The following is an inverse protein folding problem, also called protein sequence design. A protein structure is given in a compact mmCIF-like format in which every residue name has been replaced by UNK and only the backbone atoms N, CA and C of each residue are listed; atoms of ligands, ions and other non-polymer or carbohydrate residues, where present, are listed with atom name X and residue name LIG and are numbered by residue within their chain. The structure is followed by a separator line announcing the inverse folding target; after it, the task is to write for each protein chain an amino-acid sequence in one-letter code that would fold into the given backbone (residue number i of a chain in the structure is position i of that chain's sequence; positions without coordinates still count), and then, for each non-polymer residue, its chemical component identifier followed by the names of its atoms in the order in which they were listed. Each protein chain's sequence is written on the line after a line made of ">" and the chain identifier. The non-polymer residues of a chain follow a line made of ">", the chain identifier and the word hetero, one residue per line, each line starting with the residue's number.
data_IF_545337053936
#
_entry.id   IF_545337053936
#
_cell.length_a   1.000
_cell.length_b   1.000
_cell.length_c   1.000
_cell.angle_alpha   90.00
_cell.angle_beta   90.00
_cell.angle_gamma   90.00
#
_symmetry.space_group_name_H-M   'P 1'
#
loop_
_entity.id
_entity.type
_entity.pdbx_description
1 polymer ?
#
# COMPACT_ATOMS: atom_id res chain seq x y z
N UNK A 1 -21.10 0.70 5.61
CA UNK A 1 -20.65 -0.16 4.65
C UNK A 1 -19.82 0.07 3.99
N UNK A 2 -18.94 -0.46 4.17
CA UNK A 2 -17.13 -0.47 3.25
C UNK A 2 -17.28 -0.56 2.29
N UNK A 3 -16.70 0.82 1.50
CA UNK A 3 -16.38 1.38 -0.01
C UNK A 3 -15.05 0.29 -0.32
N UNK A 4 -14.51 -0.70 -1.28
CA UNK A 4 -13.66 -0.49 -1.67
C UNK A 4 -12.84 0.09 -2.77
N UNK A 5 -12.05 0.56 -3.05
CA UNK A 5 -11.07 1.22 -4.28
C UNK A 5 -10.75 0.50 -4.68
N UNK A 6 -10.48 0.10 -6.23
CA UNK A 6 -9.04 -0.73 -6.72
C UNK A 6 -8.25 0.04 -7.75
N UNK A 7 -6.60 0.04 -7.27
CA UNK A 7 -5.78 1.22 -8.49
C UNK A 7 -5.07 0.23 -9.10
N UNK A 8 -4.77 0.65 -10.36
CA UNK A 8 -4.19 0.08 -11.39
C UNK A 8 -3.18 0.96 -11.81
N UNK A 9 -2.06 0.74 -11.84
CA UNK A 9 -1.16 1.59 -12.09
C UNK A 9 -0.34 1.10 -13.84
N UNK A 10 -0.40 2.07 -14.46
CA UNK A 10 -0.04 2.02 -15.74
C UNK A 10 1.26 2.44 -16.43
N UNK A 11 2.03 2.16 -17.13
CA UNK A 11 3.22 3.09 -18.27
C UNK A 11 2.83 2.84 -19.24
N UNK A 12 2.24 3.79 -20.24
CA UNK A 12 2.12 3.43 -21.56
C UNK A 12 1.03 2.37 -22.15
N UNK A 13 0.01 2.35 -21.34
CA UNK A 13 -1.24 1.10 -21.52
C UNK A 13 -0.85 -0.06 -21.15
N UNK A 14 0.31 -0.61 -20.26
CA UNK A 14 0.93 -1.23 -19.83
C UNK A 14 0.45 -1.50 -18.29
N UNK A 15 0.41 -2.70 -17.53
CA UNK A 15 -0.24 -3.14 -16.59
C UNK A 15 1.12 -2.70 -15.30
N UNK A 16 1.64 -2.43 -14.51
CA UNK A 16 2.86 -2.15 -13.69
C UNK A 16 2.55 -2.81 -12.68
N UNK A 17 1.76 -2.59 -11.98
CA UNK A 17 1.34 -3.06 -10.53
C UNK A 17 -0.47 -2.85 -10.01
N UNK A 18 -0.68 -3.13 -9.15
CA UNK A 18 -2.04 -2.99 -8.64
C UNK A 18 -2.09 -3.26 -7.06
N UNK A 19 -3.46 -2.82 -7.02
CA UNK A 19 -3.90 -2.79 -5.09
C UNK A 19 -5.14 -2.18 -5.10
N UNK A 20 -5.69 -3.07 -3.54
CA UNK A 20 -6.98 -2.45 -3.57
C UNK A 20 -7.22 -2.20 -2.66
N UNK A 21 -8.41 -1.45 -2.04
CA UNK A 21 -8.58 -0.83 -0.15
C UNK A 21 -10.00 -1.07 -0.17
N UNK A 22 -9.92 -1.68 1.57
CA UNK A 22 -11.52 -1.74 1.73
C UNK A 22 -11.49 -0.54 2.86
N UNK A 23 -12.64 0.78 2.71
CA UNK A 23 -12.39 1.76 3.10
C UNK A 23 -13.26 1.64 4.65
N UNK A 24 -13.30 2.02 5.56
CA UNK A 24 -13.88 2.41 6.93
C UNK A 24 -14.24 3.81 7.24
N UNK A 25 -14.71 4.00 8.63
CA UNK A 25 -14.68 5.58 8.86
C UNK A 25 -13.82 6.15 8.78
N UNK A 26 -12.59 5.79 9.60
CA UNK A 26 -11.53 7.00 9.16
C UNK A 26 -10.23 5.72 8.77
N UNK A 27 -10.25 4.30 8.50
CA UNK A 27 -8.95 3.34 8.40
C UNK A 27 -9.47 2.67 6.96
N UNK A 28 -8.59 2.14 6.58
CA UNK A 28 -8.33 1.27 5.45
C UNK A 28 -7.56 0.57 5.48
N UNK A 29 -7.92 -0.50 4.84
CA UNK A 29 -7.15 -1.80 4.89
C UNK A 29 -6.32 -1.97 2.94
N UNK A 30 -5.18 -2.13 3.02
CA UNK A 30 -4.54 -2.37 1.60
C UNK A 30 -4.31 -3.62 1.42
N UNK A 31 -4.68 -4.37 0.02
CA UNK A 31 -4.73 -5.71 0.06
C UNK A 31 -4.51 -5.95 -1.37
N UNK A 32 -4.31 -6.98 -1.62
CA UNK A 32 -3.59 -7.55 -3.47
C UNK A 32 -2.77 -6.48 -3.71
N UNK A 33 -1.93 -6.09 -3.31
CA UNK A 33 -0.71 -4.65 -3.55
C UNK A 33 0.32 -5.79 -4.45
N UNK A 34 0.70 -5.64 -5.60
CA UNK A 34 1.64 -6.31 -6.36
C UNK A 34 2.12 -5.73 -7.40
N UNK A 35 3.21 -5.59 -8.11
CA UNK A 35 4.35 -5.23 -8.83
C UNK A 35 4.42 -6.20 -10.25
N UNK A 36 4.22 -6.01 -11.18
CA UNK A 36 4.50 -7.17 -12.30
C UNK A 36 6.09 -7.15 -12.40
N UNK A 37 6.29 -8.99 -12.57
CA UNK A 37 7.42 -9.06 -11.89
C UNK A 37 9.11 -8.25 -12.62
N UNK A 38 8.27 -7.98 -13.96
CA UNK A 38 9.59 -7.25 -15.40
C UNK A 38 9.61 -5.70 -14.55
N UNK A 39 8.88 -5.26 -13.71
CA UNK A 39 9.07 -4.09 -12.91
C UNK A 39 9.32 -3.77 -11.52
N UNK A 40 9.37 -5.39 -10.76
CA UNK A 40 10.03 -4.68 -9.77
C UNK A 40 11.76 -4.51 -9.61
N UNK A 41 11.80 -4.31 -8.24
CA UNK A 41 13.41 -3.77 -8.21
C UNK A 41 13.61 -2.64 -8.84
N UNK A 42 12.85 -1.78 -9.25
CA UNK A 42 13.22 -0.35 -10.07
C UNK A 42 12.59 0.83 -9.39
N UNK A 43 12.23 0.46 -8.20
CA UNK A 43 11.16 1.93 -7.39
C UNK A 43 9.44 1.97 -7.94
N UNK A 44 8.91 1.35 -8.85
CA UNK A 44 7.62 1.51 -8.93
C UNK A 44 6.59 1.13 -7.93
N UNK A 45 6.75 0.02 -7.17
CA UNK A 45 6.12 -0.58 -5.95
C UNK A 45 6.52 0.60 -5.11
N UNK A 46 7.48 1.31 -4.85
CA UNK A 46 7.11 2.46 -3.59
C UNK A 46 6.74 3.74 -3.86
N UNK A 47 6.67 4.05 -5.72
CA UNK A 47 5.64 4.91 -6.15
C UNK A 47 4.67 4.56 -6.18
N UNK A 48 4.07 3.31 -6.63
CA UNK A 48 2.31 3.29 -6.22
C UNK A 48 2.30 3.23 -5.55
N UNK A 49 2.52 2.64 -4.08
CA UNK A 49 2.52 2.45 -2.95
C UNK A 49 2.07 4.02 -2.28
N UNK A 50 3.13 4.65 -2.12
CA UNK A 50 3.06 5.83 -1.99
C UNK A 50 1.81 7.21 -2.46
N UNK A 51 1.43 6.59 -3.70
CA UNK A 51 0.42 7.22 -4.24
C UNK A 51 -1.51 6.46 -3.84
N UNK A 52 -1.43 5.32 -3.50
CA UNK A 52 -2.38 4.74 -3.04
C UNK A 52 -2.36 5.52 -1.49
N UNK A 53 -1.27 5.33 -0.71
CA UNK A 53 -1.59 6.17 0.46
C UNK A 53 -1.75 7.52 0.32
N UNK A 54 -1.69 8.51 -0.62
CA UNK A 54 -1.40 9.61 -0.64
C UNK A 54 -3.52 9.77 -0.70
N UNK A 55 -3.79 8.90 -2.17
CA UNK A 55 -5.44 9.22 -2.08
C UNK A 55 -6.22 8.69 -1.01
N UNK A 56 -5.27 7.71 -0.36
CA UNK A 56 -6.28 7.00 1.03
C UNK A 56 -6.55 8.04 2.03
N UNK A 57 -5.19 8.85 2.30
CA UNK A 57 -5.14 10.20 2.91
C UNK A 57 -6.41 11.22 2.89
N UNK A 58 -5.92 11.76 1.82
CA UNK A 58 -7.23 12.46 1.02
C UNK A 58 -8.40 12.22 1.03
N UNK A 59 -9.04 11.14 1.36
CA UNK A 59 -10.19 10.76 1.28
C UNK A 59 -10.56 10.58 2.88
N UNK A 60 -9.59 10.83 3.75
CA UNK A 60 -9.57 11.37 5.21
C UNK A 60 -9.44 10.00 6.24
N UNK A 61 -8.90 8.90 5.09
CA UNK A 61 -8.49 7.57 5.91
C UNK A 61 -7.45 7.57 6.97
N UNK A 62 -7.32 7.83 8.39
CA UNK A 62 -5.68 7.98 9.01
C UNK A 62 -4.96 6.60 9.54
N UNK A 63 -5.96 5.97 9.37
CA UNK A 63 -5.52 4.43 10.04
C UNK A 63 -5.34 3.72 8.95
N UNK A 64 -4.27 3.35 8.31
CA UNK A 64 -4.44 2.94 7.60
C UNK A 64 -3.27 1.38 7.48
N UNK A 65 -3.87 0.10 7.53
CA UNK A 65 -2.87 -1.20 7.14
C UNK A 65 -2.73 -1.87 5.72
N UNK A 66 -1.76 -2.40 5.86
CA UNK A 66 -1.66 -3.36 4.50
C UNK A 66 -1.31 -4.90 4.46
N UNK A 67 -2.03 -5.37 3.99
CA UNK A 67 -1.88 -7.36 4.27
C UNK A 67 -0.78 -7.68 3.34
N UNK A 68 -0.22 -8.19 3.95
CA UNK A 68 1.13 -8.68 3.14
C UNK A 68 1.53 -10.29 3.57
N UNK A 69 2.20 -11.13 2.46
CA UNK A 69 2.78 -12.02 2.15
C UNK A 69 3.79 -11.76 3.38
N UNK A 70 3.60 -12.95 4.31
CA UNK A 70 5.11 -13.08 5.07
C UNK A 70 6.11 -14.32 4.54
N UNK A 71 5.76 -14.56 3.22
CA UNK A 71 6.71 -15.00 2.74
C UNK A 71 7.61 -14.04 1.93
N UNK A 72 7.12 -12.81 1.81
CA UNK A 72 7.92 -12.23 1.14
C UNK A 72 8.54 -10.88 1.26
N UNK A 73 9.98 -11.55 1.13
CA UNK A 73 11.17 -10.34 1.98
C UNK A 73 11.01 -9.17 1.21
N UNK A 74 11.04 -8.53 0.31
CA UNK A 74 11.08 -7.36 -0.33
C UNK A 74 10.03 -6.36 -0.40
N UNK A 75 8.54 -7.16 -0.17
CA UNK A 75 7.44 -6.48 0.03
C UNK A 75 7.72 -5.61 1.48
N UNK A 76 8.48 -6.75 3.08
CA UNK A 76 8.67 -6.20 4.35
C UNK A 76 9.27 -4.99 3.95
N UNK A 77 10.81 -4.95 3.17
CA UNK A 77 11.42 -3.69 2.84
C UNK A 77 10.80 -2.87 2.22
N UNK A 78 9.93 -2.74 1.29
CA UNK A 78 9.01 -2.13 0.50
C UNK A 78 8.01 -1.25 1.74
N UNK A 79 7.69 -2.26 2.38
CA UNK A 79 6.22 -1.30 3.72
C UNK A 79 7.31 -0.52 4.55
N UNK A 80 8.11 -1.29 5.25
CA UNK A 80 8.84 -0.42 6.18
C UNK A 80 9.67 1.01 5.82
N UNK A 81 10.06 0.91 4.31
CA UNK A 81 10.00 2.29 3.69
C UNK A 81 9.38 3.32 3.98
N UNK A 82 8.40 2.69 3.44
CA UNK A 82 6.79 3.34 3.63
C UNK A 82 6.17 3.65 4.63
N UNK A 83 7.00 4.17 6.18
CA UNK A 83 6.31 4.18 7.20
C UNK A 83 5.54 3.08 8.05
N UNK A 84 5.76 1.69 7.38
CA UNK A 84 4.61 0.86 8.41
C UNK A 84 5.74 0.04 9.14
N UNK A 85 4.46 -0.30 10.39
CA UNK A 85 5.30 -1.25 10.97
C UNK A 85 4.22 -2.64 11.01
N UNK A 86 5.01 -3.47 11.43
CA UNK A 86 3.86 -4.97 12.03
C UNK A 86 3.21 -4.75 13.35
N UNK A 87 1.91 -4.67 12.78
CA UNK A 87 0.72 -4.58 13.19
C UNK A 87 0.91 -5.76 14.93
N UNK A 88 0.66 -6.95 14.50
CA UNK A 88 1.14 -8.38 15.14
C UNK A 88 1.82 -9.09 14.63
N UNK A 89 1.57 -10.21 15.20
CA UNK A 89 2.42 -11.44 14.70
C UNK A 89 2.05 -11.61 13.14
N UNK A 90 1.07 -11.45 12.70
CA UNK A 90 0.26 -11.82 11.18
C UNK A 90 0.72 -11.06 10.50
N UNK A 91 0.39 -11.41 9.28
CA UNK A 91 0.78 -10.45 8.19
C UNK A 91 0.44 -8.93 7.69
N UNK A 92 -0.10 -8.14 8.73
CA UNK A 92 -0.76 -6.62 8.65
C UNK A 92 0.65 -5.96 8.98
N UNK A 93 0.51 -4.88 8.47
CA UNK A 93 1.51 -3.67 8.97
C UNK A 93 0.46 -2.56 8.92
N UNK A 94 0.83 -1.58 9.93
CA UNK A 94 -0.04 -0.14 9.95
C UNK A 94 1.13 0.80 10.05
N UNK A 95 0.18 1.64 9.27
CA UNK A 95 1.32 2.98 8.94
C UNK A 95 1.13 3.93 10.12
N UNK A 96 2.26 4.29 10.49
CA UNK A 96 2.54 4.89 11.67
C UNK A 96 1.63 6.24 11.64
N UNK A 97 1.26 6.80 12.70
CA UNK A 97 0.56 8.24 13.15
C UNK A 97 1.54 9.43 12.78
N UNK A 98 2.70 9.09 12.84
CA UNK A 98 3.70 10.49 13.38
C UNK A 98 4.12 10.28 11.75
N UNK A 99 4.15 9.15 10.93
CA UNK A 99 5.18 9.41 9.66
C UNK A 99 4.51 10.20 8.85
N UNK A 100 5.06 11.53 8.49
CA UNK A 100 5.17 12.50 7.56
C UNK A 100 5.21 12.14 5.61
N UNK A 101 4.27 12.27 5.28
CA UNK A 101 4.38 12.26 3.75
C UNK A 101 5.08 13.14 3.28
N UNK A 102 6.17 12.93 2.48
CA UNK A 102 6.94 13.98 1.92
C UNK A 102 6.62 13.60 0.21
N UNK A 103 5.98 14.39 0.19
CA UNK A 103 5.54 14.75 -1.66
C UNK A 103 7.19 14.69 -2.50
#
# INVERSE_FOLDING_TARGET
>A
MNQRIQYIAMIYKKHIGMGSASLGNDEASIFGFEVSPQYQGKGFGRAILKRILTDLKNRGRENITIEVDSTNKNAFNLYRKCGFEVETSFDYYRKRPDFLFQS
#
